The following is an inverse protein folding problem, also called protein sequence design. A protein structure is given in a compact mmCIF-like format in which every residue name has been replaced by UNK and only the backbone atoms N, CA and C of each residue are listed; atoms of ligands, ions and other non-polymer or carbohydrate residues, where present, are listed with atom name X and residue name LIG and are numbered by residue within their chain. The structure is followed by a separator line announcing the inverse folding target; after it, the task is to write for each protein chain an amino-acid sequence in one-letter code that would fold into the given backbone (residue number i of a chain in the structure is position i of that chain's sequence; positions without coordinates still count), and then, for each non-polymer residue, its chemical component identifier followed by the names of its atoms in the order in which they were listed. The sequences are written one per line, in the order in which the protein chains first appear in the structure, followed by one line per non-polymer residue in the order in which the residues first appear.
data_IF_594515786098
#
_entry.id   IF_594515786098
#
_cell.length_a   1.000
_cell.length_b   1.000
_cell.length_c   1.000
_cell.angle_alpha   90.00
_cell.angle_beta   90.00
_cell.angle_gamma   90.00
#
_symmetry.space_group_name_H-M   'P 1'
#
loop_
_entity.id
_entity.type
_entity.pdbx_description
1 polymer ?
#
# COMPACT_ATOMS: atom_id res chain seq x y z
N UNK A 1 -17.06 19.23 8.05
CA UNK A 1 -17.63 17.79 6.90
C UNK A 1 -18.95 19.09 6.54
N UNK A 2 -18.27 18.75 4.78
CA UNK A 2 -19.93 19.74 4.25
C UNK A 2 -20.49 17.92 4.13
N UNK A 3 -22.19 18.08 4.18
CA UNK A 3 -22.81 16.96 3.97
C UNK A 3 -23.65 17.60 2.62
N UNK A 4 -23.62 16.48 1.17
CA UNK A 4 -24.50 16.87 0.55
C UNK A 4 -25.72 15.97 0.82
N UNK A 5 -26.27 15.20 1.41
CA UNK A 5 -27.05 14.40 1.48
C UNK A 5 -27.64 13.46 0.35
N UNK A 6 -27.01 13.31 -0.76
CA UNK A 6 -26.95 12.58 -1.69
C UNK A 6 -26.13 11.01 -1.68
N UNK A 7 -24.35 11.97 -1.88
CA UNK A 7 -23.02 10.82 -1.50
C UNK A 7 -22.30 11.56 -0.98
N UNK A 8 -21.98 11.40 -0.08
CA UNK A 8 -21.06 11.92 1.06
C UNK A 8 -20.13 10.69 1.17
N UNK A 9 -18.55 11.07 1.37
CA UNK A 9 -17.67 10.66 1.67
C UNK A 9 -16.77 11.01 2.59
N UNK A 10 -16.60 9.91 3.80
CA UNK A 10 -16.31 10.45 4.95
C UNK A 10 -15.51 9.31 5.55
N UNK A 11 -14.22 9.50 6.24
CA UNK A 11 -13.21 8.66 6.94
C UNK A 11 -14.09 8.48 8.21
N UNK A 12 -13.83 6.93 8.75
CA UNK A 12 -14.44 6.39 10.10
C UNK A 12 -14.03 7.34 11.54
N UNK A 13 -12.65 7.81 11.20
CA UNK A 13 -12.30 9.05 12.43
C UNK A 13 -12.80 9.96 12.19
N UNK A 14 -13.77 10.18 11.40
CA UNK A 14 -14.87 11.41 11.05
C UNK A 14 -15.73 11.00 11.64
N UNK A 15 -16.27 10.18 11.84
CA UNK A 15 -17.83 10.03 11.77
C UNK A 15 -18.14 8.97 13.53
N UNK A 16 -16.91 8.82 13.92
CA UNK A 16 -16.74 8.42 15.21
C UNK A 16 -15.80 9.36 16.19
N UNK A 17 -16.63 8.90 17.35
CA UNK A 17 -16.08 10.01 18.72
C UNK A 17 -15.81 9.45 19.97
N UNK A 18 -15.38 10.16 21.16
CA UNK A 18 -15.59 9.89 22.51
C UNK A 18 -16.53 11.17 23.13
N UNK A 19 -17.89 10.78 24.39
CA UNK A 19 -18.47 10.83 24.47
C UNK A 19 -17.71 11.77 25.91
N UNK A 20 -17.51 13.33 25.87
CA UNK A 20 -16.86 13.81 26.66
C UNK A 20 -17.11 13.32 28.13
N UNK A 21 -18.37 13.64 28.80
CA UNK A 21 -18.84 13.24 30.06
C UNK A 21 -18.69 12.01 30.22
N UNK A 22 -18.59 10.83 29.10
CA UNK A 22 -18.73 9.74 29.91
C UNK A 22 -17.49 8.82 29.30
N UNK A 23 -16.90 9.30 28.20
CA UNK A 23 -15.62 8.66 27.65
C UNK A 23 -15.85 7.57 26.46
N UNK A 24 -17.30 6.94 26.50
CA UNK A 24 -17.71 5.98 25.53
C UNK A 24 -17.69 6.40 24.08
N UNK A 25 -17.62 5.68 22.94
CA UNK A 25 -17.38 5.48 21.61
C UNK A 25 -18.84 6.30 20.84
N UNK A 26 -18.52 7.38 20.64
CA UNK A 26 -19.89 7.57 20.11
C UNK A 26 -19.69 7.77 18.53
N UNK A 27 -20.96 7.60 18.20
CA UNK A 27 -21.21 7.51 16.27
C UNK A 27 -21.86 8.92 15.71
N UNK A 28 -21.49 10.07 14.68
CA UNK A 28 -22.13 10.40 14.51
C UNK A 28 -23.51 10.54 13.70
N UNK A 29 -24.77 11.34 14.37
CA UNK A 29 -26.26 11.30 14.13
C UNK A 29 -26.02 10.85 12.33
N UNK A 30 -25.17 11.30 11.36
CA UNK A 30 -25.13 11.70 9.95
C UNK A 30 -25.22 10.16 9.60
N UNK A 31 -24.68 8.91 10.19
CA UNK A 31 -24.89 7.60 9.58
C UNK A 31 -26.28 7.13 9.36
N UNK A 32 -27.09 7.86 9.97
CA UNK A 32 -28.50 7.05 10.28
C UNK A 32 -29.23 7.72 9.25
N UNK A 33 -28.94 8.71 7.83
CA UNK A 33 -29.51 9.48 7.05
C UNK A 33 -29.11 8.43 5.66
N UNK A 34 -28.51 7.47 5.47
CA UNK A 34 -27.89 6.75 4.56
C UNK A 34 -28.75 5.73 4.42
N UNK A 35 -29.25 4.73 3.12
CA UNK A 35 -29.93 3.97 3.06
C UNK A 35 -28.90 2.91 2.75
N UNK A 36 -27.36 3.41 1.95
CA UNK A 36 -26.57 2.45 1.49
C UNK A 36 -25.42 3.13 2.06
N UNK A 37 -24.33 1.79 2.87
CA UNK A 37 -22.94 2.47 2.99
C UNK A 37 -22.23 1.49 2.23
N UNK A 38 -21.01 1.90 1.53
CA UNK A 38 -19.94 1.18 1.15
C UNK A 38 -18.93 1.53 2.02
N UNK A 39 -18.19 0.81 2.23
CA UNK A 39 -17.37 0.74 3.34
C UNK A 39 -15.91 0.31 2.18
N UNK A 40 -15.09 0.82 1.98
CA UNK A 40 -13.73 0.23 0.93
C UNK A 40 -12.63 0.14 1.90
N UNK A 41 -11.99 -0.40 1.27
CA UNK A 41 -10.86 -1.11 2.34
C UNK A 41 -10.92 -1.91 3.55
N UNK A 42 -12.76 -2.78 3.29
CA UNK A 42 -13.35 -2.61 4.86
C UNK A 42 -12.87 -4.08 5.51
N UNK A 43 -11.26 -4.80 5.10
CA UNK A 43 -10.40 -5.58 5.55
C UNK A 43 -10.16 -4.64 7.00
N UNK A 44 -10.58 -3.82 7.31
CA UNK A 44 -9.79 -2.79 8.18
C UNK A 44 -11.24 -2.66 9.02
N UNK A 45 -11.90 -3.08 8.98
CA UNK A 45 -13.20 -3.02 9.42
C UNK A 45 -13.64 -3.77 11.39
N UNK A 46 -12.81 -4.12 11.13
CA UNK A 46 -12.34 -4.97 12.59
C UNK A 46 -11.84 -4.03 13.08
N UNK A 47 -11.65 -2.77 13.18
CA UNK A 47 -11.59 -1.72 14.26
C UNK A 47 -12.74 -1.80 14.91
N UNK A 48 -12.57 -1.23 16.50
CA UNK A 48 -13.75 -1.17 16.93
C UNK A 48 -14.62 -0.21 16.78
N UNK A 49 -14.16 0.98 16.20
CA UNK A 49 -14.87 2.12 15.43
C UNK A 49 -15.28 1.91 14.83
N UNK A 50 -14.99 0.87 13.86
CA UNK A 50 -15.85 1.08 12.37
C UNK A 50 -16.94 0.05 12.33
N UNK A 51 -16.59 -1.09 13.27
CA UNK A 51 -17.82 -1.99 13.69
C UNK A 51 -18.45 -0.86 14.56
N UNK A 52 -18.85 -0.32 15.47
CA UNK A 52 -19.41 0.45 15.80
C UNK A 52 -20.60 1.50 14.93
N UNK A 53 -20.11 2.14 13.88
CA UNK A 53 -20.19 2.69 12.80
C UNK A 53 -20.91 1.91 11.81
N UNK A 54 -21.16 0.86 11.56
CA UNK A 54 -21.73 0.35 10.69
C UNK A 54 -22.79 -0.71 11.37
N UNK A 55 -23.04 -0.95 12.62
CA UNK A 55 -23.76 -1.13 13.60
C UNK A 55 -24.93 -0.33 13.89
N UNK A 56 -24.22 1.22 14.21
CA UNK A 56 -25.31 2.36 14.57
C UNK A 56 -26.09 2.90 13.17
N UNK A 57 -25.78 2.55 12.05
CA UNK A 57 -26.64 2.94 10.68
C UNK A 57 -27.25 1.86 10.44
N UNK A 58 -28.55 2.35 10.38
CA UNK A 58 -29.98 1.86 9.75
C UNK A 58 -29.75 1.58 8.39
N UNK A 59 -28.95 1.78 8.04
CA UNK A 59 -28.95 1.28 6.37
C UNK A 59 -29.13 0.08 5.89
N UNK A 60 -30.23 0.18 4.59
CA UNK A 60 -30.96 -1.17 3.89
C UNK A 60 -29.54 -1.87 3.56
N UNK A 61 -28.53 -1.31 2.73
CA UNK A 61 -27.80 -2.20 1.96
C UNK A 61 -26.30 -1.51 2.54
N UNK A 62 -25.25 -2.45 2.94
CA UNK A 62 -23.72 -2.38 3.57
C UNK A 62 -23.08 -2.97 2.41
N UNK A 63 -22.35 -2.75 1.58
CA UNK A 63 -21.31 -3.29 1.28
C UNK A 63 -19.76 -2.70 1.36
N UNK A 64 -18.93 -3.97 1.66
CA UNK A 64 -17.11 -4.27 1.99
C UNK A 64 -16.64 -4.40 0.41
N UNK A 65 -16.16 -3.31 0.39
CA UNK A 65 -14.74 -3.43 -0.70
C UNK A 65 -13.66 -3.97 -0.30
N UNK A 66 -12.94 -4.59 -0.82
CA UNK A 66 -11.39 -4.50 -0.86
C UNK A 66 -10.73 -5.62 -1.51
N UNK A 67 -9.27 -4.97 -1.56
CA UNK A 67 -8.42 -5.73 -2.78
C UNK A 67 -7.69 -7.25 -2.21
N UNK A 68 -7.75 -7.20 -0.63
CA UNK A 68 -7.49 -8.36 0.11
C UNK A 68 -8.77 -8.62 0.91
N UNK A 69 -9.30 -9.47 1.20
CA UNK A 69 -10.78 -10.05 2.20
C UNK A 69 -9.99 -10.77 2.92
N UNK A 70 -9.04 -11.26 2.78
CA UNK A 70 -8.42 -12.42 3.79
C UNK A 70 -7.20 -11.99 4.74
N UNK A 71 -7.89 -12.27 6.18
CA UNK A 71 -6.94 -11.44 6.80
C UNK A 71 -6.37 -12.12 7.41
N UNK A 72 -4.93 -11.80 7.68
CA UNK A 72 -3.50 -12.60 8.42
C UNK A 72 -4.12 -13.08 9.89
N UNK A 73 -4.85 -12.39 10.72
CA UNK A 73 -4.99 -12.21 11.90
C UNK A 73 -6.39 -13.24 12.22
N UNK A 74 -6.98 -13.70 10.90
CA UNK A 74 -8.22 -14.42 11.24
C UNK A 74 -9.88 -14.11 11.64
N UNK A 75 -9.49 -12.62 11.49
CA UNK A 75 -10.78 -11.92 11.92
C UNK A 75 -11.85 -11.90 10.88
N UNK A 76 -11.29 -12.60 9.42
CA UNK A 76 -12.40 -12.21 8.15
C UNK A 76 -13.72 -13.28 7.90
N UNK A 77 -13.70 -13.68 9.40
CA UNK A 77 -15.31 -14.45 10.03
C UNK A 77 -15.86 -12.86 10.08
N UNK A 78 -15.26 -12.10 11.43
CA UNK A 78 -15.45 -10.54 11.57
C UNK A 78 -16.18 -9.59 10.50
N UNK A 79 -15.50 -9.82 9.47
CA UNK A 79 -15.94 -8.64 8.85
C UNK A 79 -17.32 -9.00 7.69
N UNK A 80 -16.95 -10.73 7.50
CA UNK A 80 -18.40 -10.93 7.14
C UNK A 80 -19.67 -11.00 7.62
N UNK A 81 -19.73 -10.54 9.34
CA UNK A 81 -20.42 -10.32 10.05
C UNK A 81 -20.95 -8.76 9.93
N UNK A 82 -20.26 -8.20 9.35
CA UNK A 82 -20.45 -6.51 9.31
C UNK A 82 -20.65 -6.59 7.87
N UNK A 83 -20.18 -6.67 6.86
CA UNK A 83 -20.35 -6.70 5.25
C UNK A 83 -20.95 -7.30 4.71
N UNK A 84 -21.38 -8.95 5.11
CA UNK A 84 -22.08 -9.92 4.57
C UNK A 84 -21.08 -10.71 3.92
N UNK A 85 -21.36 -12.15 3.52
CA UNK A 85 -20.73 -12.84 3.12
C UNK A 85 -19.93 -12.67 1.16
N UNK A 86 -18.87 -12.71 1.01
CA UNK A 86 -17.83 -12.28 -0.02
C UNK A 86 -19.15 -12.99 -1.38
N UNK A 87 -19.55 -11.76 -2.26
CA UNK A 87 -20.63 -11.99 -3.09
C UNK A 87 -19.81 -11.78 -4.80
N UNK A 88 -18.86 -11.19 -5.04
CA UNK A 88 -18.32 -11.26 -6.02
C UNK A 88 -16.43 -11.50 -5.74
N UNK A 89 -15.94 -11.42 -6.74
CA UNK A 89 -14.51 -11.66 -6.85
C UNK A 89 -14.23 -11.60 -8.15
N UNK A 90 -13.03 -10.36 -8.43
CA UNK A 90 -12.81 -10.09 -9.51
C UNK A 90 -11.34 -10.75 -9.48
N UNK A 91 -11.62 -12.14 -11.12
CA UNK A 91 -10.18 -12.42 -11.24
C UNK A 91 -9.37 -11.66 -11.91
N UNK A 92 -7.93 -11.10 -10.99
CA UNK A 92 -6.94 -10.18 -11.59
C UNK A 92 -6.29 -10.81 -13.03
N UNK A 93 -6.12 -11.89 -12.83
CA UNK A 93 -5.79 -12.56 -14.63
C UNK A 93 -6.91 -12.04 -15.39
N UNK A 94 -7.94 -12.18 -15.46
CA UNK A 94 -9.21 -11.74 -16.65
C UNK A 94 -9.12 -10.46 -16.78
N UNK A 95 -9.16 -9.67 -15.56
CA UNK A 95 -9.22 -8.70 -15.37
C UNK A 95 -8.11 -7.44 -16.26
N UNK A 96 -6.58 -8.01 -16.06
CA UNK A 96 -5.35 -8.09 -16.72
C UNK A 96 -5.54 -8.02 -18.32
N UNK A 97 -6.04 -9.30 -18.96
CA UNK A 97 -5.68 -9.80 -19.87
C UNK A 97 -7.26 -9.13 -20.69
N UNK A 98 -7.96 -8.63 -20.00
CA UNK A 98 -9.28 -7.59 -21.11
C UNK A 98 -8.60 -6.30 -21.13
N UNK A 99 -8.01 -5.87 -19.86
CA UNK A 99 -7.29 -4.64 -19.98
C UNK A 99 -5.61 -4.54 -21.02
N UNK A 100 -5.52 -5.68 -21.54
CA UNK A 100 -4.33 -5.61 -22.56
C UNK A 100 -3.13 -5.58 -21.87
N UNK A 101 -2.85 -5.84 -20.26
CA UNK A 101 -1.91 -5.58 -19.34
C UNK A 101 -1.57 -7.23 -19.62
N UNK A 102 -0.12 -7.35 -19.35
CA UNK A 102 0.75 -8.52 -19.26
C UNK A 102 1.74 -8.10 -18.57
N UNK A 103 1.57 -8.97 -17.36
CA UNK A 103 2.08 -8.73 -16.02
C UNK A 103 3.21 -9.82 -16.11
N UNK A 104 4.51 -9.37 -16.65
CA UNK A 104 5.79 -10.35 -15.95
C UNK A 104 6.63 -10.03 -14.87
N UNK A 105 6.98 -11.56 -14.26
CA UNK A 105 7.70 -11.55 -13.30
C UNK A 105 9.23 -11.99 -13.61
N UNK A 106 9.80 -11.22 -13.49
CA UNK A 106 11.79 -11.42 -13.93
C UNK A 106 12.19 -11.84 -12.00
N UNK A 107 12.46 -12.93 -11.47
CA UNK A 107 13.46 -13.32 -10.17
C UNK A 107 14.37 -13.46 -10.99
N UNK A 108 15.32 -12.52 -9.82
CA UNK A 108 16.67 -11.99 -9.90
C UNK A 108 17.24 -12.64 -8.80
N UNK A 109 18.43 -13.61 -8.93
CA UNK A 109 19.34 -14.23 -7.86
C UNK A 109 20.70 -13.48 -7.71
N UNK A 110 20.49 -12.74 -6.23
CA UNK A 110 21.78 -12.36 -5.78
C UNK A 110 22.74 -13.50 -5.34
N UNK A 111 22.66 -14.42 -5.28
CA UNK A 111 23.95 -15.39 -4.94
C UNK A 111 24.27 -14.91 -2.98
N UNK A 112 23.17 -14.40 -2.69
CA UNK A 112 23.72 -14.05 -0.87
C UNK A 112 23.59 -15.65 -0.44
N UNK A 113 23.85 -16.09 0.36
CA UNK A 113 23.88 -17.12 1.37
C UNK A 113 24.10 -16.32 2.77
N UNK A 114 22.87 -16.59 3.44
CA UNK A 114 22.21 -16.19 4.60
C UNK A 114 22.95 -17.45 5.35
N UNK A 115 23.58 -17.03 6.73
CA UNK A 115 23.78 -17.97 7.71
C UNK A 115 22.89 -19.09 8.29
N UNK A 116 23.00 -20.20 7.78
CA UNK A 116 22.20 -21.01 8.43
C UNK A 116 21.15 -20.82 9.58
N UNK A 117 19.67 -21.22 9.11
CA UNK A 117 19.00 -20.28 9.47
C UNK A 117 18.71 -21.39 10.98
N UNK A 118 18.92 -20.71 11.89
CA UNK A 118 18.69 -21.52 13.30
C UNK A 118 17.36 -20.55 13.64
N UNK A 119 16.93 -21.85 14.03
CA UNK A 119 15.30 -22.01 14.57
C UNK A 119 15.05 -20.79 15.33
N UNK A 120 14.89 -19.26 15.74
CA UNK A 120 14.55 -18.05 16.12
C UNK A 120 15.67 -16.78 15.75
N UNK A 121 16.05 -17.22 14.41
CA UNK A 121 16.50 -16.06 13.70
C UNK A 121 15.65 -14.80 13.43
N UNK A 122 16.62 -13.57 14.06
CA UNK A 122 14.93 -12.82 13.61
C UNK A 122 14.86 -12.15 12.43
N UNK A 123 13.62 -12.19 11.86
CA UNK A 123 13.45 -11.38 10.36
C UNK A 123 14.03 -10.31 10.30
N UNK A 124 13.91 -9.15 11.22
CA UNK A 124 14.75 -8.26 11.06
C UNK A 124 16.06 -8.22 10.92
N UNK A 125 16.82 -8.85 11.53
CA UNK A 125 18.77 -9.57 11.18
C UNK A 125 18.45 -9.50 10.30
N UNK A 126 17.78 -10.52 9.24
CA UNK A 126 17.89 -10.87 7.81
C UNK A 126 17.70 -10.17 7.09
N UNK A 127 16.31 -9.20 7.56
CA UNK A 127 16.25 -7.96 6.40
C UNK A 127 17.45 -6.89 6.49
N UNK A 128 18.25 -7.04 7.40
CA UNK A 128 18.85 -5.64 7.27
C UNK A 128 20.49 -6.42 6.84
N UNK A 129 20.77 -7.64 6.84
CA UNK A 129 21.59 -8.67 5.66
C UNK A 129 21.32 -8.14 4.85
N UNK A 130 20.10 -8.25 4.27
CA UNK A 130 19.42 -8.35 2.35
C UNK A 130 19.89 -6.54 2.52
N UNK A 131 19.26 -5.44 3.10
CA UNK A 131 19.86 -4.31 3.18
C UNK A 131 21.48 -3.76 2.73
N UNK A 132 22.01 -4.55 3.85
CA UNK A 132 23.33 -3.93 3.67
C UNK A 132 24.62 -4.62 2.59
N UNK A 133 23.84 -5.44 1.96
CA UNK A 133 24.69 -6.15 0.74
C UNK A 133 25.11 -5.72 -0.07
N UNK A 134 26.37 -5.16 -0.43
CA UNK A 134 26.68 -4.15 -1.58
C UNK A 134 26.48 -4.82 -3.10
N UNK A 135 26.59 -6.16 -3.56
CA UNK A 135 26.48 -6.57 -4.55
C UNK A 135 25.05 -6.75 -4.89
N UNK A 136 23.97 -6.94 -4.47
CA UNK A 136 22.60 -6.91 -4.32
C UNK A 136 22.20 -5.30 -4.69
N UNK A 137 22.77 -4.61 -3.71
CA UNK A 137 22.11 -3.09 -4.04
C UNK A 137 22.51 -2.85 -5.32
N UNK A 138 23.75 -2.77 -5.86
CA UNK A 138 24.12 -2.51 -7.05
C UNK A 138 23.38 -3.24 -8.37
N UNK A 139 23.29 -4.99 -7.76
CA UNK A 139 22.05 -5.17 -9.11
C UNK A 139 21.06 -4.65 -9.06
N UNK A 140 20.11 -4.01 -7.94
CA UNK A 140 19.02 -3.19 -7.82
C UNK A 140 19.15 -1.91 -8.66
N UNK A 141 20.26 -1.43 -8.69
CA UNK A 141 20.18 0.25 -9.10
C UNK A 141 20.31 -0.23 -10.24
N UNK A 142 20.90 -1.01 -10.78
CA UNK A 142 21.34 -1.45 -12.27
C UNK A 142 20.01 -1.67 -13.01
N UNK A 143 19.29 -2.88 -12.60
CA UNK A 143 17.99 -3.31 -12.28
C UNK A 143 16.96 -1.85 -13.42
N UNK A 144 17.31 -1.20 -12.24
CA UNK A 144 16.31 0.14 -12.18
C UNK A 144 16.93 0.93 -12.82
N UNK A 145 18.06 1.60 -13.22
CA UNK A 145 18.59 1.89 -14.31
C UNK A 145 17.79 1.44 -15.82
N UNK A 146 18.33 0.03 -16.20
CA UNK A 146 18.19 -0.70 -17.48
C UNK A 146 16.56 0.09 -17.54
N UNK A 147 15.93 -0.33 -16.41
CA UNK A 147 14.60 -0.22 -17.36
C UNK A 147 14.14 1.18 -17.60
N UNK A 148 14.61 2.34 -16.83
CA UNK A 148 14.32 3.44 -17.21
C UNK A 148 14.98 4.13 -18.41
N UNK A 149 16.42 3.59 -19.05
CA UNK A 149 17.14 3.46 -19.87
C UNK A 149 16.07 3.27 -21.30
N UNK A 150 15.40 2.14 -21.08
CA UNK A 150 14.07 1.37 -21.59
C UNK A 150 13.27 2.18 -21.72
N UNK A 151 12.95 3.39 -21.36
CA UNK A 151 11.86 3.95 -21.49
C UNK A 151 10.70 3.44 -20.15
N UNK A 152 11.02 2.89 -19.04
CA UNK A 152 9.93 2.27 -18.04
C UNK A 152 10.12 3.56 -16.95
N UNK A 153 8.75 3.39 -16.30
CA UNK A 153 8.90 3.96 -14.99
C UNK A 153 8.94 3.02 -13.74
N UNK A 154 10.45 3.19 -13.41
CA UNK A 154 10.81 2.10 -12.28
C UNK A 154 10.40 2.90 -11.07
N UNK A 155 9.57 1.95 -9.98
CA UNK A 155 9.96 2.16 -8.70
C UNK A 155 10.48 0.85 -8.37
N UNK A 156 11.46 1.39 -6.99
CA UNK A 156 12.08 0.65 -6.25
C UNK A 156 11.90 0.79 -4.83
N UNK A 157 11.17 -0.74 -4.56
CA UNK A 157 10.30 -0.66 -3.50
C UNK A 157 11.51 -1.54 -2.03
N UNK A 158 11.15 -0.72 -0.40
CA UNK A 158 12.25 -1.13 -0.03
C UNK A 158 11.43 -0.88 1.69
N UNK A 159 11.56 -1.83 2.87
CA UNK A 159 10.81 -1.93 4.27
C UNK A 159 11.76 -0.95 5.06
N UNK A 160 13.01 -0.64 4.77
CA UNK A 160 14.14 0.19 5.24
C UNK A 160 14.45 1.63 5.03
N UNK A 161 13.76 2.50 5.70
CA UNK A 161 14.65 4.23 5.38
C UNK A 161 15.83 4.14 4.47
N UNK A 162 16.98 3.44 5.22
CA UNK A 162 18.05 3.55 5.74
C UNK A 162 18.80 2.90 4.26
N UNK A 163 18.20 2.01 3.90
CA UNK A 163 18.13 1.36 2.60
C UNK A 163 17.57 1.98 0.98
N UNK A 164 16.60 3.20 1.32
CA UNK A 164 16.02 3.65 0.59
C UNK A 164 16.88 4.79 -0.13
N UNK A 165 17.54 5.66 1.07
CA UNK A 165 18.22 6.65 1.28
C UNK A 165 19.69 5.80 0.71
N UNK A 166 20.28 4.69 0.14
CA UNK A 166 21.55 4.07 0.60
C UNK A 166 21.50 4.04 -1.48
N UNK A 167 20.03 3.30 -1.77
CA UNK A 167 19.70 2.98 -3.17
C UNK A 167 19.85 4.21 -4.15
N UNK A 168 19.02 5.41 -3.19
CA UNK A 168 18.82 6.91 -3.68
C UNK A 168 20.19 7.29 -4.07
N UNK A 169 21.07 7.20 -2.87
CA UNK A 169 22.25 7.87 -3.21
C UNK A 169 23.24 7.03 -4.03
N UNK A 170 23.08 5.90 -4.55
CA UNK A 170 23.50 5.13 -5.57
C UNK A 170 22.95 5.22 -6.66
N UNK A 171 21.95 5.96 -6.96
CA UNK A 171 21.53 6.02 -8.07
C UNK A 171 22.36 7.36 -8.89
N UNK A 172 21.74 8.61 -7.24
CA UNK A 172 22.57 9.98 -7.79
C UNK A 172 23.99 10.07 -8.50
N UNK A 173 24.94 9.07 -7.57
CA UNK A 173 26.26 8.79 -7.82
C UNK A 173 26.54 8.47 -9.12
N UNK A 174 25.93 7.83 -10.18
CA UNK A 174 25.42 7.22 -11.62
C UNK A 174 24.96 8.40 -12.44
N UNK A 175 24.77 9.20 -11.95
CA UNK A 175 24.69 10.69 -13.14
C UNK A 175 22.48 10.75 -12.59
N UNK A 176 22.04 9.83 -12.46
CA UNK A 176 20.58 9.74 -12.28
C UNK A 176 20.05 11.10 -11.27
N UNK A 177 18.90 11.18 -11.63
CA UNK A 177 18.19 12.04 -10.84
C UNK A 177 16.42 11.56 -9.75
N UNK A 178 16.38 10.24 -9.11
CA UNK A 178 16.06 9.74 -8.45
C UNK A 178 14.68 10.33 -7.53
N UNK A 179 13.50 10.02 -7.50
CA UNK A 179 12.37 10.82 -6.47
C UNK A 179 12.68 9.82 -5.40
N UNK A 180 12.78 10.21 -4.25
CA UNK A 180 13.00 9.77 -2.45
C UNK A 180 11.81 9.74 -2.11
N UNK A 181 10.97 8.64 -1.75
CA UNK A 181 9.69 8.92 -1.29
C UNK A 181 9.97 7.74 0.62
N UNK A 182 9.81 8.66 1.50
CA UNK A 182 9.73 7.91 3.02
C UNK A 182 8.93 8.37 3.68
N UNK A 183 8.47 7.10 4.71
CA UNK A 183 7.44 7.45 5.65
C UNK A 183 7.62 9.08 6.76
N UNK A 184 9.02 9.56 6.43
CA UNK A 184 9.21 10.42 7.69
C UNK A 184 9.01 11.91 6.98
N UNK A 185 8.51 11.78 5.93
CA UNK A 185 8.55 13.20 5.40
C UNK A 185 7.10 14.11 5.48
N UNK A 186 7.70 15.63 6.08
CA UNK A 186 6.06 16.17 6.55
C UNK A 186 4.58 16.04 5.60
N UNK A 187 3.55 16.26 5.85
CA UNK A 187 2.25 15.59 5.18
C UNK A 187 2.62 16.99 4.33
N UNK A 188 2.76 17.84 4.53
CA UNK A 188 2.62 19.10 3.46
C UNK A 188 3.88 19.31 2.38
N UNK A 189 5.23 18.44 2.59
CA UNK A 189 6.17 18.06 1.91
C UNK A 189 5.87 16.85 0.90
N UNK A 190 5.10 15.81 1.80
CA UNK A 190 4.72 14.43 1.31
C UNK A 190 3.61 14.99 -0.25
N UNK A 191 2.40 16.06 0.12
CA UNK A 191 1.64 16.26 -0.95
C UNK A 191 2.63 17.65 -1.84
N UNK A 192 3.73 18.00 -1.70
CA UNK A 192 4.20 18.57 -2.97
C UNK A 192 4.69 17.43 -3.42
N UNK A 193 5.39 16.66 -3.01
CA UNK A 193 6.08 15.43 -3.94
C UNK A 193 5.26 14.52 -4.64
N UNK A 194 4.08 14.30 -4.23
CA UNK A 194 3.14 13.42 -4.86
C UNK A 194 2.43 14.41 -5.93
N UNK A 195 1.85 15.78 -5.91
CA UNK A 195 1.54 16.76 -6.82
C UNK A 195 2.66 16.75 -7.84
N UNK A 196 4.21 16.53 -7.70
CA UNK A 196 5.05 16.55 -8.71
C UNK A 196 5.47 15.27 -9.77
N UNK A 197 4.86 14.18 -8.82
CA UNK A 197 5.05 12.88 -9.63
C UNK A 197 4.75 12.62 -11.18
N UNK A 198 3.04 13.27 -11.46
CA UNK A 198 2.81 13.55 -13.06
C UNK A 198 3.66 14.02 -13.76
N UNK A 199 4.19 14.52 -13.35
CA UNK A 199 5.33 15.87 -14.03
C UNK A 199 6.60 14.93 -14.69
N UNK A 200 6.70 13.63 -14.01
CA UNK A 200 7.95 12.81 -14.44
C UNK A 200 7.76 11.48 -15.36
N UNK A 201 6.40 11.59 -15.78
CA UNK A 201 5.65 10.85 -16.61
C UNK A 201 6.57 10.86 -18.10
N UNK A 202 7.42 11.65 -18.11
CA UNK A 202 7.98 11.88 -19.43
C UNK A 202 9.46 11.92 -19.47
N UNK A 203 10.11 11.61 -17.93
CA UNK A 203 11.11 11.81 -17.34
C UNK A 203 11.75 11.12 -17.30
N UNK A 204 11.39 9.59 -17.14
CA UNK A 204 11.49 8.02 -16.80
C UNK A 204 12.41 8.00 -15.88
N UNK A 205 11.64 8.98 -14.32
CA UNK A 205 12.39 8.93 -13.53
C UNK A 205 12.22 8.05 -12.34
N UNK A 206 13.37 7.23 -11.87
CA UNK A 206 13.50 5.86 -10.84
C UNK A 206 12.96 6.74 -10.06
N UNK A 207 11.88 6.11 -9.05
CA UNK A 207 11.18 6.25 -7.91
C UNK A 207 11.60 5.33 -6.61
N UNK A 208 12.19 5.86 -5.17
CA UNK A 208 12.91 4.50 -4.39
C UNK A 208 12.01 5.33 -3.32
N UNK A 209 11.09 4.34 -3.01
CA UNK A 209 10.11 4.17 -1.91
C UNK A 209 9.95 3.60 -0.71
N UNK A 210 9.83 3.96 0.06
CA UNK A 210 9.30 2.65 1.51
C UNK A 210 7.64 2.27 1.57
N UNK A 211 7.52 0.55 1.31
CA UNK A 211 6.33 0.48 1.81
C UNK A 211 5.47 0.96 2.67
N UNK A 212 5.78 1.59 3.84
CA UNK A 212 5.11 2.47 4.67
C UNK A 212 4.05 3.71 4.13
N UNK A 213 4.92 4.24 3.03
CA UNK A 213 4.66 5.22 2.12
C UNK A 213 3.54 5.16 1.28
N UNK A 214 3.93 3.96 0.64
CA UNK A 214 2.61 3.30 -0.87
C UNK A 214 1.59 2.57 -0.24
N UNK A 215 1.30 3.34 1.27
CA UNK A 215 -0.27 2.52 1.77
C UNK A 215 -1.18 3.20 1.19
N UNK A 216 -2.33 2.92 1.38
CA UNK A 216 -3.54 3.52 1.12
C UNK A 216 -3.41 4.91 -0.05
N UNK A 217 -4.06 4.70 -1.11
CA UNK A 217 -4.00 6.40 -1.55
C UNK A 217 -2.99 6.41 -2.85
N UNK A 218 -1.74 5.80 -2.78
CA UNK A 218 -0.96 5.75 -3.49
C UNK A 218 -1.47 5.45 -5.12
N UNK A 219 -1.18 6.46 -6.24
CA UNK A 219 -1.82 6.40 -7.74
C UNK A 219 -0.79 7.18 -8.50
N UNK A 220 -0.54 6.19 -9.01
CA UNK A 220 0.68 6.94 -10.33
C UNK A 220 0.28 5.47 -11.50
N UNK A 221 -0.47 5.43 -12.38
CA UNK A 221 -1.05 5.15 -13.36
C UNK A 221 0.11 4.77 -14.28
N UNK A 222 1.05 5.48 -14.51
CA UNK A 222 2.32 5.55 -15.82
C UNK A 222 3.33 4.34 -14.58
N UNK A 223 3.38 4.27 -13.72
CA UNK A 223 4.48 3.19 -13.30
C UNK A 223 4.15 1.78 -13.81
N UNK A 224 5.09 1.55 -14.08
CA UNK A 224 5.13 0.07 -15.15
C UNK A 224 6.00 -1.24 -14.98
N UNK A 225 7.05 -0.76 -14.02
CA UNK A 225 7.91 -1.71 -13.55
C UNK A 225 8.46 -1.87 -11.82
N UNK A 226 7.87 -2.86 -11.03
CA UNK A 226 8.13 -2.86 -9.70
C UNK A 226 9.30 -3.36 -9.66
N UNK A 227 10.46 -2.79 -8.83
CA UNK A 227 11.19 -3.52 -8.24
C UNK A 227 11.23 -3.57 -6.96
N UNK A 228 11.23 -5.35 -6.43
CA UNK A 228 10.70 -5.36 -4.83
C UNK A 228 11.87 -5.55 -3.83
N UNK A 229 12.92 -4.70 -3.77
CA UNK A 229 14.20 -4.57 -2.73
C UNK A 229 14.34 -5.63 -1.82
N UNK A 230 12.99 -5.66 -0.84
CA UNK A 230 13.24 -6.02 0.37
C UNK A 230 11.75 -7.34 0.06
N UNK A 231 12.23 -8.47 1.50
CA UNK A 231 11.03 -9.52 1.32
C UNK A 231 9.66 -8.92 2.08
N UNK A 232 8.66 -9.33 1.24
CA UNK A 232 7.05 -9.34 1.19
C UNK A 232 6.99 -10.52 2.23
N UNK A 233 6.21 -10.37 3.22
CA UNK A 233 5.45 -11.59 4.53
C UNK A 233 4.13 -12.07 3.83
N UNK A 234 3.54 -11.86 3.15
CA UNK A 234 2.32 -11.53 3.08
C UNK A 234 1.93 -11.31 1.78
N UNK A 235 0.96 -12.55 1.66
CA UNK A 235 0.19 -12.06 -0.31
C UNK A 235 -0.37 -10.86 -1.06
N UNK A 236 -1.41 -10.75 0.55
CA UNK A 236 -1.78 -9.44 0.54
C UNK A 236 -1.11 -8.15 0.09
N UNK A 237 -0.07 -8.10 0.78
CA UNK A 237 0.64 -6.46 0.41
C UNK A 237 1.52 -6.81 -1.03
N UNK A 238 1.67 -8.21 -1.47
CA UNK A 238 2.34 -7.80 -3.07
C UNK A 238 0.75 -7.72 -4.14
N UNK A 239 -0.62 -7.85 -3.85
CA UNK A 239 -1.74 -7.81 -4.33
C UNK A 239 -1.96 -6.33 -4.02
N UNK A 240 -1.44 -5.51 -3.16
CA UNK A 240 -1.66 -4.12 -3.02
C UNK A 240 -0.41 -3.42 -4.21
N UNK A 241 0.32 -3.73 -4.20
CA UNK A 241 1.77 -2.86 -4.85
C UNK A 241 1.99 -3.42 -6.22
N UNK A 242 1.22 -4.72 -6.63
CA UNK A 242 1.72 -5.09 -8.10
C UNK A 242 0.25 -4.56 -9.00
#
# INVERSE_FOLDING_TARGET
MAVSGLVDIASFQSLSGKDRQTGEPIVKGLVRNYGLIICDECHHAAAPQLELILKSAPAKYAYGLSATPERSDGLTRALSMLCGPLRYVIDPKAQAIQQGIQRIVRPRFTGIRLPAYEPGANFNQILDLLCTHAARNELIVNDAIEAASNGRHPLVLTKRKKHAEELFGMLKNQGHEPVLLTGEIDAKERKTILSSLPRFEHEHRIIVATESLLGEGFDLSYLDTLLIATPISWDGSITQQA
#
